data_IF_407059107015
#
_entry.id   IF_407059107015
#
_cell.length_a   1.000
_cell.length_b   1.000
_cell.length_c   1.000
_cell.angle_alpha   90.00
_cell.angle_beta   90.00
_cell.angle_gamma   90.00
#
_symmetry.space_group_name_H-M   'P 1'
#
loop_
_entity.id
_entity.type
_entity.pdbx_description
1 polymer ?
#
# COMPACT_ATOMS: atom_id res chain seq x y z
N UNK A 1 -7.30 9.45 -7.65
CA UNK A 1 -5.48 9.80 -7.85
C UNK A 1 -5.17 8.18 -6.93
N UNK A 2 -4.78 7.44 -7.80
CA UNK A 2 -3.59 6.13 -6.87
C UNK A 2 -2.15 6.51 -6.94
N UNK A 3 -1.59 6.22 -6.21
CA UNK A 3 0.17 5.67 -6.40
C UNK A 3 0.20 4.35 -7.41
N UNK A 4 1.23 4.13 -8.34
CA UNK A 4 1.14 2.89 -9.03
C UNK A 4 1.55 1.82 -8.13
N UNK A 5 2.06 1.67 -7.58
CA UNK A 5 2.22 0.36 -6.12
C UNK A 5 0.64 0.41 -5.62
N UNK A 6 -0.21 0.75 -5.60
CA UNK A 6 -1.32 0.62 -5.17
C UNK A 6 -2.18 -0.48 -6.01
N UNK A 7 -2.06 -0.26 -7.49
CA UNK A 7 -2.39 -1.13 -8.53
C UNK A 7 -1.44 -1.86 -8.33
N UNK A 8 -0.87 -2.15 -8.19
CA UNK A 8 0.16 -3.36 -7.83
C UNK A 8 -0.34 -4.62 -6.58
N UNK A 9 -0.51 -3.89 -5.40
CA UNK A 9 -1.36 -4.31 -4.23
C UNK A 9 -2.71 -5.20 -4.87
N UNK A 10 -3.76 -4.12 -6.02
CA UNK A 10 -5.10 -4.28 -6.02
C UNK A 10 -5.01 -5.25 -6.95
N UNK A 11 -4.33 -5.59 -8.05
CA UNK A 11 -4.08 -6.91 -8.92
C UNK A 11 -3.86 -7.89 -8.19
N UNK A 12 -3.01 -8.27 -7.30
CA UNK A 12 -2.70 -9.35 -6.22
C UNK A 12 -3.37 -9.34 -5.64
N UNK A 13 -4.20 -8.80 -4.56
CA UNK A 13 -5.81 -8.92 -4.19
C UNK A 13 -6.85 -8.95 -4.53
N UNK A 14 -6.75 -8.86 -6.31
CA UNK A 14 -7.94 -9.39 -6.90
C UNK A 14 -7.84 -10.97 -7.15
N UNK A 15 -6.30 -11.53 -7.66
CA UNK A 15 -6.29 -12.49 -8.04
C UNK A 15 -6.52 -13.36 -6.95
N UNK A 16 -6.35 -13.18 -5.33
CA UNK A 16 -6.64 -14.02 -4.17
C UNK A 16 -7.98 -13.92 -3.94
N UNK A 17 -8.46 -13.18 -4.12
CA UNK A 17 -10.17 -13.11 -4.00
C UNK A 17 -10.66 -14.04 -5.15
N UNK A 18 -10.17 -14.89 -6.14
CA UNK A 18 -10.32 -15.47 -7.05
C UNK A 18 -10.32 -14.59 -8.57
N UNK A 19 -10.05 -13.44 -8.72
CA UNK A 19 -10.27 -12.75 -10.31
C UNK A 19 -9.25 -13.21 -11.00
N UNK A 20 -9.30 -14.19 -12.67
CA UNK A 20 -8.53 -14.40 -13.39
C UNK A 20 -7.53 -13.01 -13.94
N UNK A 21 -6.70 -12.94 -13.79
CA UNK A 21 -5.70 -12.01 -14.55
C UNK A 21 -6.32 -11.73 -15.91
N UNK A 22 -6.21 -13.37 -16.68
CA UNK A 22 -6.98 -12.89 -18.07
C UNK A 22 -8.18 -12.29 -18.46
N UNK A 23 -9.27 -12.65 -17.72
CA UNK A 23 -10.31 -12.18 -17.48
C UNK A 23 -10.28 -10.32 -17.45
N UNK A 24 -9.51 -10.44 -16.15
CA UNK A 24 -9.36 -8.56 -16.35
C UNK A 24 -9.26 -7.87 -17.60
N UNK A 25 -7.48 -8.46 -18.26
CA UNK A 25 -6.73 -7.97 -18.99
C UNK A 25 -7.86 -7.78 -20.70
N UNK A 26 -9.04 -9.12 -20.67
CA UNK A 26 -10.49 -9.60 -21.47
C UNK A 26 -11.18 -7.54 -21.20
N UNK A 27 -11.40 -7.68 -20.18
CA UNK A 27 -12.62 -6.52 -19.55
C UNK A 27 -11.75 -5.74 -20.45
N UNK A 28 -10.10 -4.87 -19.93
CA UNK A 28 -9.54 -3.82 -20.33
C UNK A 28 -9.75 -3.93 -21.75
N UNK A 29 -9.27 -5.04 -22.36
CA UNK A 29 -8.93 -4.52 -24.22
C UNK A 29 -10.62 -4.61 -24.64
N UNK A 30 -11.56 -4.99 -24.14
CA UNK A 30 -12.83 -4.82 -24.34
C UNK A 30 -13.19 -3.36 -24.51
N UNK A 31 -13.10 -2.71 -23.54
CA UNK A 31 -13.14 -1.59 -23.03
C UNK A 31 -12.82 -0.06 -23.64
N UNK A 32 -11.56 -1.02 -24.44
CA UNK A 32 -10.32 -0.23 -24.94
C UNK A 32 -10.83 -0.31 -26.39
N UNK A 33 -11.43 -0.93 -27.14
CA UNK A 33 -12.01 -1.14 -28.34
C UNK A 33 -12.72 -0.80 -28.26
N UNK A 34 -14.15 -0.78 -27.61
CA UNK A 34 -15.24 0.40 -27.40
C UNK A 34 -15.12 2.00 -27.30
N UNK A 35 -13.62 2.03 -26.55
CA UNK A 35 -13.24 3.69 -26.63
C UNK A 35 -13.00 3.68 -28.15
N UNK A 36 -12.21 3.03 -28.75
CA UNK A 36 -12.16 3.37 -30.03
C UNK A 36 -12.84 3.61 -30.79
N UNK A 37 -14.02 2.71 -30.94
CA UNK A 37 -15.38 2.59 -31.62
C UNK A 37 -16.19 4.08 -31.44
N UNK A 38 -15.96 4.45 -30.39
CA UNK A 38 -17.07 5.84 -29.86
C UNK A 38 -16.07 7.29 -29.65
N UNK A 39 -14.59 6.71 -29.83
CA UNK A 39 -14.07 8.52 -29.77
C UNK A 39 -13.65 8.45 -31.36
N UNK A 40 -13.01 7.76 -31.94
CA UNK A 40 -12.12 7.92 -33.03
C UNK A 40 -12.62 7.12 -34.86
N UNK A 41 -14.23 6.98 -34.47
CA UNK A 41 -14.57 6.45 -36.21
C UNK A 41 -14.11 7.11 -37.11
N UNK A 42 -13.83 8.63 -37.23
CA UNK A 42 -13.09 9.41 -38.21
C UNK A 42 -11.93 8.44 -38.46
N UNK A 43 -10.74 8.11 -37.63
CA UNK A 43 -9.71 7.16 -38.42
C UNK A 43 -10.34 5.99 -39.07
N UNK A 44 -9.49 5.72 -40.31
CA UNK A 44 -9.12 4.91 -41.01
C UNK A 44 -8.47 3.55 -41.29
N UNK A 45 -7.45 4.04 -40.29
CA UNK A 45 -6.35 2.84 -40.11
C UNK A 45 -5.84 2.97 -38.49
N UNK A 46 -6.13 1.93 -37.61
CA UNK A 46 -5.25 1.24 -36.09
C UNK A 46 -5.00 0.74 -36.32
N UNK A 47 -3.74 1.10 -35.31
CA UNK A 47 -2.25 0.56 -35.33
C UNK A 47 -1.84 0.44 -34.06
N UNK A 48 -1.86 -0.75 -33.30
CA UNK A 48 -1.16 -1.51 -31.97
C UNK A 48 0.66 -1.21 -32.13
N UNK A 49 0.89 -0.80 -31.05
CA UNK A 49 2.31 -0.83 -30.58
C UNK A 49 2.25 -1.59 -29.84
N UNK A 50 2.55 -2.29 -29.49
CA UNK A 50 2.38 -3.87 -28.36
C UNK A 50 3.77 -4.08 -27.72
N UNK A 51 4.26 -3.71 -26.69
CA UNK A 51 5.47 -4.73 -26.05
C UNK A 51 5.14 -5.75 -25.61
N UNK A 52 6.16 -6.65 -24.37
CA UNK A 52 5.81 -7.69 -23.88
C UNK A 52 5.01 -8.17 -22.79
N UNK A 53 4.49 -7.00 -21.87
CA UNK A 53 4.04 -7.35 -20.69
C UNK A 53 2.33 -7.14 -20.98
N UNK A 54 1.47 -6.92 -19.89
CA UNK A 54 -0.29 -7.19 -19.76
C UNK A 54 -0.57 -5.67 -20.76
N UNK A 55 -0.19 -4.72 -20.32
CA UNK A 55 -0.26 -3.80 -21.66
C UNK A 55 -0.65 -3.99 -22.82
N UNK A 56 0.63 -4.65 -23.26
CA UNK A 56 0.28 -5.41 -24.67
C UNK A 56 -0.65 -6.39 -24.80
N UNK A 57 -1.26 -7.28 -23.48
CA UNK A 57 -2.09 -8.09 -23.72
C UNK A 57 -3.75 -7.50 -23.99
N UNK A 58 -3.67 -6.55 -23.07
CA UNK A 58 -4.76 -5.26 -23.47
C UNK A 58 -4.86 -5.12 -25.06
N UNK A 59 -3.86 -4.24 -25.01
CA UNK A 59 -4.20 -4.23 -26.72
C UNK A 59 -4.06 -5.90 -27.80
N UNK A 60 -3.62 -6.51 -27.77
CA UNK A 60 -4.42 -7.59 -28.22
C UNK A 60 -5.40 -8.39 -28.08
N UNK A 61 -6.31 -8.31 -26.96
CA UNK A 61 -7.98 -8.28 -26.93
C UNK A 61 -8.42 -7.56 -27.72
N UNK A 62 -8.15 -5.65 -27.56
CA UNK A 62 -8.88 -4.85 -28.61
C UNK A 62 -8.90 -5.17 -29.81
N UNK A 63 -7.71 -5.35 -30.41
CA UNK A 63 -6.81 -5.30 -31.47
C UNK A 63 -8.44 -6.65 -32.38
N UNK A 64 -8.02 -7.69 -31.35
CA UNK A 64 -8.84 -8.69 -31.62
C UNK A 64 -10.50 -8.96 -32.03
N UNK A 65 -11.05 -7.71 -31.24
CA UNK A 65 -12.21 -7.39 -31.38
C UNK A 65 -12.83 -6.52 -32.34
N UNK A 66 -11.89 -5.46 -32.58
CA UNK A 66 -11.97 -4.85 -33.77
C UNK A 66 -11.50 -5.23 -35.05
N UNK A 67 -10.83 -5.80 -35.41
CA UNK A 67 -10.61 -7.12 -36.29
C UNK A 67 -11.87 -8.22 -36.44
N UNK A 68 -12.49 -8.43 -35.66
CA UNK A 68 -13.99 -9.26 -35.56
C UNK A 68 -14.67 -8.85 -36.06
N UNK A 69 -14.82 -7.18 -35.70
CA UNK A 69 -16.09 -6.25 -36.49
C UNK A 69 -15.38 -5.92 -37.87
N UNK A 70 -14.75 -6.61 -38.20
CA UNK A 70 -13.91 -6.39 -39.68
C UNK A 70 -13.40 -4.90 -40.08
N UNK A 71 -12.77 -4.42 -38.74
CA UNK A 71 -12.03 -3.30 -38.80
C UNK A 71 -10.54 -3.59 -39.29
N UNK A 72 -10.02 -2.55 -39.95
CA UNK A 72 -8.31 -3.01 -40.70
C UNK A 72 -7.80 -2.29 -39.78
N UNK A 73 -6.93 -3.29 -38.77
CA UNK A 73 -6.26 -3.52 -37.72
C UNK A 73 -4.43 -4.39 -37.92
N UNK A 74 -3.68 -3.32 -37.88
CA UNK A 74 -2.27 -3.78 -37.37
C UNK A 74 -1.77 -3.56 -36.01
N UNK A 75 -1.16 -4.85 -35.96
CA UNK A 75 -0.70 -5.44 -34.50
C UNK A 75 0.91 -5.22 -34.79
N UNK A 76 1.50 -3.94 -34.19
CA UNK A 76 3.03 -4.26 -34.17
C UNK A 76 3.97 -4.84 -33.15
N UNK A 77 4.37 -6.19 -33.17
CA UNK A 77 5.08 -6.15 -31.98
C UNK A 77 6.65 -6.09 -31.84
N UNK A 78 7.47 -5.86 -30.40
CA UNK A 78 8.56 -5.81 -30.61
C UNK A 78 8.96 -7.06 -30.10
N UNK A 79 10.44 -7.13 -30.82
CA UNK A 79 11.21 -8.68 -30.84
C UNK A 79 11.40 -8.98 -29.51
N UNK A 80 11.01 -10.48 -29.25
CA UNK A 80 11.35 -10.96 -28.13
C UNK A 80 9.93 -11.91 -27.34
N UNK A 81 10.22 -12.11 -26.75
CA UNK A 81 9.27 -13.31 -26.38
C UNK A 81 8.48 -12.69 -24.94
N UNK A 82 6.90 -12.29 -25.55
CA UNK A 82 5.94 -11.80 -24.88
C UNK A 82 5.75 -12.98 -23.80
N UNK A 83 5.12 -12.39 -22.53
CA UNK A 83 4.89 -12.61 -21.45
C UNK A 83 3.62 -14.00 -21.17
N UNK A 84 3.65 -14.70 -20.46
CA UNK A 84 2.41 -16.27 -20.67
C UNK A 84 1.02 -15.04 -20.91
N UNK A 85 1.14 -14.61 -20.41
CA UNK A 85 -0.61 -14.56 -20.06
C UNK A 85 -1.14 -13.24 -21.63
N UNK A 86 -0.11 -12.26 -21.57
CA UNK A 86 -0.36 -11.68 -22.74
C UNK A 86 -0.33 -12.26 -24.35
N UNK A 87 0.23 -13.64 -24.04
CA UNK A 87 0.53 -14.43 -25.30
C UNK A 87 -0.54 -15.23 -25.67
N UNK A 88 -1.23 -15.52 -24.84
CA UNK A 88 -2.48 -16.26 -24.85
C UNK A 88 -3.48 -15.14 -25.74
N UNK A 89 -3.51 -13.99 -25.75
CA UNK A 89 -4.15 -12.93 -26.01
C UNK A 89 -3.84 -12.64 -27.51
N UNK A 90 -2.25 -12.55 -27.80
CA UNK A 90 -1.68 -12.55 -28.75
C UNK A 90 -2.20 -13.82 -30.15
N UNK A 91 -2.09 -14.91 -29.18
CA UNK A 91 -2.90 -16.67 -30.41
C UNK A 91 -4.06 -16.11 -30.63
N UNK A 92 -4.65 -15.52 -29.94
CA UNK A 92 -6.46 -14.91 -30.57
C UNK A 92 -6.27 -14.34 -31.76
N UNK A 93 -5.64 -13.20 -31.81
CA UNK A 93 -5.32 -12.35 -33.08
C UNK A 93 -5.29 -13.02 -34.19
N UNK A 94 -5.78 -12.74 -35.28
CA UNK A 94 -5.74 -13.09 -36.38
C UNK A 94 -5.51 -12.45 -37.91
N UNK A 95 -5.60 -10.74 -37.16
CA UNK A 95 -5.12 -9.92 -38.13
C UNK A 95 -3.75 -10.08 -38.58
N UNK A 96 -3.54 -8.93 -39.24
CA UNK A 96 -1.73 -8.61 -39.78
C UNK A 96 -0.88 -7.88 -38.12
N UNK A 97 0.05 -9.19 -38.58
CA UNK A 97 1.15 -8.68 -37.50
C UNK A 97 2.19 -8.40 -38.36
N UNK A 98 2.95 -7.60 -37.34
CA UNK A 98 4.41 -6.53 -38.40
C UNK A 98 5.48 -6.22 -37.32
N UNK A 99 6.51 -5.84 -37.82
CA UNK A 99 7.76 -5.49 -36.91
C UNK A 99 7.56 -3.76 -36.87
N UNK A 100 8.54 -3.31 -36.03
CA UNK A 100 8.77 -2.26 -35.48
C UNK A 100 8.88 -1.72 -36.66
N UNK A 101 9.97 -2.28 -37.67
CA UNK A 101 10.35 -0.99 -38.77
C UNK A 101 9.63 -0.53 -39.42
N UNK A 102 8.20 -1.20 -39.77
CA UNK A 102 7.15 -1.18 -40.23
C UNK A 102 6.36 0.07 -40.36
N UNK A 103 6.49 0.78 -38.76
CA UNK A 103 6.54 2.26 -38.14
C UNK A 103 7.10 3.61 -39.24
N UNK A 104 8.49 3.16 -39.86
CA UNK A 104 8.59 3.97 -40.48
C UNK A 104 7.91 4.17 -42.09
N UNK A 105 6.85 3.47 -42.64
CA UNK A 105 6.73 3.05 -43.52
C UNK A 105 5.09 3.77 -43.65
N UNK A 106 4.53 4.04 -42.65
CA UNK A 106 2.96 4.41 -42.28
C UNK A 106 2.74 5.82 -42.80
N UNK A 107 1.44 6.13 -43.47
CA UNK A 107 1.01 7.04 -43.59
C UNK A 107 0.48 7.48 -42.42
N UNK A 108 0.94 9.38 -41.94
CA UNK A 108 0.75 9.74 -40.56
C UNK A 108 -0.63 10.42 -40.41
N UNK A 109 -1.43 10.10 -41.87
CA UNK A 109 -2.91 11.09 -41.86
C UNK A 109 -3.67 10.57 -41.09
N UNK A 110 -4.60 10.13 -41.56
CA UNK A 110 -5.93 9.46 -40.83
C UNK A 110 -5.76 7.88 -39.91
N UNK A 111 -4.39 8.19 -38.77
CA UNK A 111 -4.16 6.81 -38.49
C UNK A 111 -4.49 7.42 -37.15
N UNK A 112 -5.42 6.02 -35.85
CA UNK A 112 -4.90 6.05 -35.07
C UNK A 112 -3.48 5.57 -34.26
N UNK A 113 -2.75 5.88 -33.57
CA UNK A 113 -1.91 4.84 -33.17
C UNK A 113 -1.82 4.29 -31.69
N UNK A 114 -2.11 3.12 -31.38
CA UNK A 114 -2.21 3.16 -29.88
C UNK A 114 -1.11 2.20 -28.80
N UNK A 115 -1.02 3.27 -27.79
CA UNK A 115 0.10 3.54 -27.28
C UNK A 115 0.22 1.58 -26.48
N UNK A 116 0.50 0.58 -26.52
CA UNK A 116 0.60 -0.70 -26.05
C UNK A 116 1.94 -1.20 -25.64
N UNK A 117 2.88 -0.23 -25.68
CA UNK A 117 4.62 -0.85 -25.85
C UNK A 117 4.54 -0.86 -24.06
N UNK A 118 4.61 -0.16 -23.11
CA UNK A 118 5.02 -0.06 -21.98
C UNK A 118 3.61 0.45 -20.51
N UNK A 119 3.59 -0.17 -19.80
CA UNK A 119 2.67 -0.09 -18.64
C UNK A 119 3.13 0.76 -17.42
N UNK A 120 2.10 0.71 -16.44
CA UNK A 120 2.81 1.25 -15.49
C UNK A 120 3.84 0.48 -14.22
N UNK A 121 3.97 -0.60 -14.93
CA UNK A 121 5.38 -1.86 -14.15
C UNK A 121 7.08 -1.34 -14.53
N UNK A 122 7.53 -0.24 -15.20
CA UNK A 122 8.78 -0.11 -15.61
C UNK A 122 9.57 0.18 -14.93
N UNK A 123 10.36 -0.20 -14.60
CA UNK A 123 11.58 0.32 -13.61
C UNK A 123 12.47 1.06 -14.20
N UNK A 124 12.76 1.98 -13.88
CA UNK A 124 14.04 2.86 -14.05
C UNK A 124 13.72 3.55 -15.92
N UNK A 125 14.45 4.11 -16.37
CA UNK A 125 14.30 4.65 -17.96
C UNK A 125 14.01 3.50 -18.99
N UNK A 126 13.43 3.83 -19.85
CA UNK A 126 13.01 2.90 -20.78
C UNK A 126 14.10 2.36 -21.23
N UNK A 127 14.52 1.56 -21.80
CA UNK A 127 16.01 1.13 -22.66
C UNK A 127 15.98 2.05 -24.14
N UNK A 128 17.10 1.92 -24.46
CA UNK A 128 17.22 2.79 -25.82
C UNK A 128 16.34 2.27 -26.65
N UNK A 129 15.77 0.85 -27.02
CA UNK A 129 15.29 0.34 -28.14
C UNK A 129 14.15 0.75 -27.83
N UNK A 130 13.33 0.98 -26.52
CA UNK A 130 11.81 1.50 -26.40
C UNK A 130 11.99 2.80 -26.54
N UNK A 131 13.42 3.21 -26.31
CA UNK A 131 13.23 4.97 -26.63
C UNK A 131 13.10 5.43 -27.90
N UNK A 132 13.70 4.68 -28.83
CA UNK A 132 13.89 5.24 -30.46
C UNK A 132 12.32 4.53 -30.94
N UNK A 133 11.55 3.63 -30.05
CA UNK A 133 10.10 3.60 -30.82
C UNK A 133 9.50 4.13 -30.20
N UNK A 134 9.20 4.98 -28.79
CA UNK A 134 8.86 5.94 -28.60
C UNK A 134 9.26 7.24 -29.44
N UNK A 135 9.78 7.81 -29.84
CA UNK A 135 10.29 8.57 -31.09
C UNK A 135 9.61 8.56 -32.19
N UNK A 136 9.48 7.38 -32.53
CA UNK A 136 8.20 6.92 -33.61
C UNK A 136 6.89 7.19 -33.44
N UNK A 137 6.56 6.64 -32.36
CA UNK A 137 5.19 6.79 -31.83
C UNK A 137 4.92 8.15 -31.93
N UNK A 138 5.60 8.82 -31.27
CA UNK A 138 5.32 10.55 -31.03
C UNK A 138 5.14 11.46 -32.24
N UNK A 139 5.89 10.43 -33.53
CA UNK A 139 5.72 11.47 -35.15
C UNK A 139 4.11 11.16 -35.23
N UNK A 140 3.11 10.90 -34.90
CA UNK A 140 1.52 10.35 -35.15
C UNK A 140 0.84 12.06 -34.51
N UNK A 141 -0.11 12.01 -35.23
CA UNK A 141 -0.56 13.00 -34.40
C UNK A 141 -2.37 12.81 -34.17
N UNK A 142 -2.36 11.10 -34.07
CA UNK A 142 -3.52 10.97 -33.25
C UNK A 142 -2.81 9.58 -32.43
N UNK A 143 -2.59 9.84 -31.19
CA UNK A 143 -2.30 8.49 -30.06
C UNK A 143 -2.97 8.61 -29.30
N UNK A 144 -3.62 7.06 -28.83
CA UNK A 144 -3.85 6.52 -27.51
C UNK A 144 -3.27 5.71 -27.07
N UNK A 145 -2.87 6.36 -25.58
CA UNK A 145 -2.15 5.53 -24.80
C UNK A 145 -2.91 4.74 -23.26
N UNK A 146 -2.26 3.29 -23.56
CA UNK A 146 -3.01 2.38 -22.56
C UNK A 146 -2.37 2.54 -21.13
N UNK A 147 -3.16 2.12 -20.46
CA UNK A 147 -3.20 2.50 -19.10
C UNK A 147 -2.33 3.53 -18.32
N UNK A 148 -1.52 3.66 -19.04
CA UNK A 148 -0.50 4.89 -18.84
C UNK A 148 0.47 5.17 -20.12
N UNK A 149 0.87 6.63 -20.59
CA UNK A 149 1.47 6.42 -21.64
C UNK A 149 2.66 5.92 -21.69
N UNK A 150 3.35 4.99 -22.47
CA UNK A 150 4.52 4.84 -22.03
C UNK A 150 5.68 5.38 -22.32
N UNK A 151 6.63 5.34 -21.10
CA UNK A 151 7.69 6.14 -20.38
C UNK A 151 6.87 7.04 -19.63
N UNK A 152 5.92 6.91 -18.60
CA UNK A 152 5.13 7.67 -18.43
C UNK A 152 5.99 8.04 -16.74
N UNK A 153 6.19 9.24 -16.77
CA UNK A 153 7.06 10.29 -15.45
C UNK A 153 8.85 9.96 -15.69
N UNK A 154 9.61 9.24 -16.97
CA UNK A 154 10.63 9.51 -17.61
C UNK A 154 10.99 10.18 -18.24
N UNK A 155 12.13 10.43 -19.04
CA UNK A 155 12.70 11.16 -19.48
C UNK A 155 12.50 11.10 -21.09
N UNK A 156 12.15 9.56 -21.33
CA UNK A 156 11.47 9.08 -22.86
C UNK A 156 9.98 8.81 -22.53
N UNK A 157 9.57 9.60 -23.02
CA UNK A 157 7.82 9.25 -22.79
C UNK A 157 7.07 9.72 -24.05
N UNK A 158 6.00 8.53 -23.91
CA UNK A 158 5.11 9.17 -25.24
C UNK A 158 4.04 10.53 -25.08
N UNK A 159 3.89 10.61 -26.22
CA UNK A 159 2.75 11.76 -25.42
C UNK A 159 1.27 11.98 -26.38
N UNK A 160 0.67 11.67 -26.09
CA UNK A 160 -0.62 11.29 -26.53
C UNK A 160 -1.18 12.16 -26.84
N UNK A 161 -2.69 11.76 -27.30
CA UNK A 161 -4.04 13.08 -27.27
C UNK A 161 -4.80 12.07 -26.33
N UNK A 162 -5.18 11.26 -26.04
CA UNK A 162 -5.58 10.57 -25.03
C UNK A 162 -5.16 9.44 -24.37
N UNK A 163 -5.47 9.08 -23.23
CA UNK A 163 -5.07 7.98 -22.14
C UNK A 163 -6.60 7.34 -22.00
N UNK A 164 -6.73 6.34 -22.29
CA UNK A 164 -7.66 4.95 -21.10
C UNK A 164 -7.26 4.50 -20.51
N UNK A 165 -7.20 4.42 -18.83
CA UNK A 165 -6.88 3.81 -17.85
C UNK A 165 -7.69 3.48 -16.99
N UNK A 166 -7.01 2.28 -16.37
CA UNK A 166 -8.06 1.38 -15.44
C UNK A 166 -8.59 1.65 -14.04
N UNK A 167 -9.68 1.74 -13.67
CA UNK A 167 -9.98 1.47 -12.39
C UNK A 167 -9.89 3.01 -11.98
N UNK A 168 -8.51 3.17 -12.14
CA UNK A 168 -8.69 5.10 -11.19
C UNK A 168 -7.29 5.59 -12.35
N UNK A 169 -7.10 7.41 -12.00
CA UNK A 169 -6.11 7.66 -12.53
C UNK A 169 -4.64 7.36 -11.49
N UNK A 170 -3.98 7.32 -12.69
CA UNK A 170 -2.35 6.81 -11.71
C UNK A 170 -1.70 8.10 -11.02
N UNK A 171 -1.08 8.58 -10.01
CA UNK A 171 -0.67 9.91 -9.26
C UNK A 171 0.35 10.38 -10.01
N UNK A 172 0.74 11.69 -10.54
CA UNK A 172 1.38 12.23 -11.58
C UNK A 172 0.95 12.37 -13.13
N UNK A 173 -0.54 11.79 -13.70
CA UNK A 173 -1.65 12.18 -14.58
C UNK A 173 -2.12 13.49 -15.37
N UNK A 174 -1.72 13.78 -15.85
CA UNK A 174 -1.95 15.26 -16.20
C UNK A 174 -2.54 15.58 -18.09
N UNK A 175 -3.62 16.33 -18.26
CA UNK A 175 -3.95 16.76 -19.21
C UNK A 175 -2.37 16.85 -20.30
N UNK A 176 -1.17 17.56 -19.60
CA UNK A 176 0.08 17.92 -20.69
C UNK A 176 0.46 16.77 -20.70
N UNK A 177 0.87 15.52 -19.63
CA UNK A 177 1.46 14.44 -20.09
C UNK A 177 0.71 13.22 -20.55
N UNK A 178 -0.39 12.88 -20.01
CA UNK A 178 -1.48 11.89 -20.72
C UNK A 178 -3.13 12.16 -21.93
N UNK A 179 -2.83 13.46 -22.04
CA UNK A 179 -4.03 13.78 -22.96
C UNK A 179 -5.18 14.28 -22.19
N UNK A 180 -6.04 14.30 -22.69
CA UNK A 180 -7.77 13.75 -22.41
C UNK A 180 -7.66 12.02 -21.73
N UNK A 181 -7.86 12.05 -19.93
CA UNK A 181 -7.88 11.02 -19.21
C UNK A 181 -9.14 10.78 -19.57
N UNK A 182 -9.46 9.41 -19.68
CA UNK A 182 -10.62 7.98 -19.63
C UNK A 182 -10.29 6.78 -18.76
N UNK A 183 -11.19 7.14 -17.65
CA UNK A 183 -10.94 5.95 -16.48
C UNK A 183 -12.33 4.88 -16.95
N UNK A 184 -11.71 3.74 -16.95
CA UNK A 184 -12.56 2.70 -17.30
C UNK A 184 -12.29 1.60 -16.17
N UNK A 185 -13.96 0.75 -16.15
CA UNK A 185 -13.60 -0.16 -15.06
C UNK A 185 -13.65 -1.45 -15.48
N UNK A 186 -12.92 -2.38 -15.24
CA UNK A 186 -12.32 -3.42 -15.55
C UNK A 186 -12.76 -4.61 -14.73
N UNK A 187 -13.74 -4.17 -13.73
CA UNK A 187 -14.44 -5.65 -13.10
C UNK A 187 -13.66 -5.65 -11.76
N UNK A 188 -12.92 -4.94 -11.35
CA UNK A 188 -12.84 -4.97 -9.91
C UNK A 188 -13.41 -4.11 -8.94
N UNK A 189 -14.37 -4.83 -8.37
CA UNK A 189 -15.39 -4.34 -7.29
C UNK A 189 -14.88 -4.03 -5.95
N UNK A 190 -15.61 -3.17 -5.51
CA UNK A 190 -15.43 -2.23 -4.39
C UNK A 190 -14.98 -2.85 -3.00
N UNK A 191 -15.61 -4.21 -2.92
CA UNK A 191 -15.02 -5.02 -2.14
C UNK A 191 -14.06 -5.67 -2.34
N UNK A 192 -12.76 -6.00 -2.99
CA UNK A 192 -11.94 -6.14 -3.50
C UNK A 192 -10.77 -4.73 -3.46
N UNK A 193 -11.22 -3.91 -3.48
CA UNK A 193 -10.79 -2.75 -3.61
C UNK A 193 -10.30 -1.97 -2.07
N UNK A 194 -11.57 -2.25 -1.75
CA UNK A 194 -11.49 -1.74 -0.38
C UNK A 194 -10.72 -3.39 1.16
N UNK A 195 -10.43 -4.21 0.57
CA UNK A 195 -9.73 -5.57 1.29
C UNK A 195 -8.28 -5.40 1.38
N UNK A 196 -8.29 -5.88 2.53
CA UNK A 196 -5.90 -6.19 2.61
C UNK A 196 -6.34 -7.30 2.15
N UNK A 197 -5.30 -8.07 1.81
CA UNK A 197 -4.72 -9.08 1.09
C UNK A 197 -2.85 -9.32 1.23
N UNK A 198 -2.74 -10.36 0.31
CA UNK A 198 -1.45 -10.64 0.55
C UNK A 198 -0.80 -9.65 -0.79
N UNK A 199 -1.38 -9.18 -1.70
CA UNK A 199 -0.66 -7.50 -1.97
C UNK A 199 0.18 -6.25 -0.85
N UNK A 200 -0.78 -6.38 0.14
CA UNK A 200 0.10 -5.14 1.24
C UNK A 200 1.14 -5.73 1.37
N UNK A 201 1.74 -7.13 1.39
CA UNK A 201 2.97 -7.43 1.79
C UNK A 201 4.19 -6.24 -0.01
N UNK A 202 3.36 -5.97 -0.62
CA UNK A 202 4.25 -5.19 -1.55
C UNK A 202 4.86 -3.82 -0.80
N UNK A 203 4.07 -3.09 0.88
CA UNK A 203 4.05 -2.37 1.13
C UNK A 203 5.45 -2.14 2.05
N UNK A 204 5.75 -3.87 1.95
CA UNK A 204 7.08 -3.87 3.44
C UNK A 204 8.59 -3.57 2.81
N UNK A 205 9.56 -1.78 3.13
CA UNK A 205 10.42 -1.79 2.83
C UNK A 205 11.48 -2.74 2.12
N UNK A 206 12.22 -2.64 1.75
CA UNK A 206 13.72 -3.35 1.23
C UNK A 206 14.74 -3.08 2.07
N UNK A 207 15.57 -4.03 2.17
CA UNK A 207 16.69 -3.61 3.16
C UNK A 207 17.49 -2.91 2.50
N UNK A 208 18.25 -1.98 2.59
CA UNK A 208 19.52 -1.70 1.67
C UNK A 208 20.47 -1.83 2.46
N UNK A 209 21.52 -3.00 1.83
CA UNK A 209 22.98 -3.82 1.86
C UNK A 209 23.69 -2.23 2.12
N UNK A 210 23.79 -1.36 2.72
CA UNK A 210 24.61 0.01 2.50
C UNK A 210 24.53 0.32 3.88
N UNK A 211 23.37 -0.02 4.46
CA UNK A 211 22.85 0.80 5.84
C UNK A 211 23.56 0.15 6.95
N UNK A 212 23.55 0.96 7.79
CA UNK A 212 24.35 0.86 9.27
C UNK A 212 23.34 0.77 10.55
N UNK A 213 23.53 0.52 11.49
CA UNK A 213 22.86 0.26 12.43
C UNK A 213 21.95 1.61 12.91
N UNK A 214 20.51 1.08 12.70
CA UNK A 214 19.80 2.77 13.27
C UNK A 214 19.52 3.63 11.93
N UNK A 215 19.73 2.77 10.98
CA UNK A 215 19.46 3.27 9.50
C UNK A 215 17.83 2.67 9.01
N UNK A 216 17.48 1.69 9.31
CA UNK A 216 16.36 1.02 9.57
C UNK A 216 15.14 1.27 10.02
N UNK A 217 15.84 2.11 10.92
CA UNK A 217 14.53 2.37 11.81
C UNK A 217 14.89 2.76 13.57
N UNK A 218 14.23 3.35 14.38
CA UNK A 218 14.57 3.47 16.13
C UNK A 218 13.40 4.06 16.25
N UNK A 219 12.49 2.99 17.61
CA UNK A 219 10.99 3.48 17.98
C UNK A 219 11.04 3.71 19.37
N UNK A 220 10.69 4.25 19.84
CA UNK A 220 10.42 4.69 20.90
C UNK A 220 8.90 3.76 21.50
N UNK A 221 9.03 3.29 22.25
CA UNK A 221 7.86 2.47 23.02
C UNK A 221 7.57 3.34 24.63
N UNK A 222 6.33 4.10 24.69
CA UNK A 222 6.08 4.56 25.97
C UNK A 222 5.15 3.80 26.77
N UNK A 223 4.87 3.53 27.66
CA UNK A 223 4.20 2.40 28.43
C UNK A 223 4.53 1.76 29.62
N UNK A 224 3.46 1.45 30.31
CA UNK A 224 3.78 0.40 31.47
C UNK A 224 3.45 1.68 32.88
N UNK A 225 3.42 1.03 33.90
CA UNK A 225 2.45 1.27 34.85
C UNK A 225 1.41 0.70 35.53
N UNK A 226 0.49 0.32 34.92
CA UNK A 226 -0.59 -0.44 35.25
C UNK A 226 -0.60 -1.72 35.10
N UNK A 227 0.02 -1.87 33.71
CA UNK A 227 0.35 -3.36 32.86
C UNK A 227 1.70 -3.15 32.83
N UNK A 228 2.36 -3.79 33.25
CA UNK A 228 4.17 -3.59 32.81
C UNK A 228 4.31 -4.12 31.58
N UNK A 229 3.82 -5.42 31.37
CA UNK A 229 4.04 -6.30 30.04
C UNK A 229 3.59 -5.82 28.80
N UNK A 230 2.74 -5.08 28.61
CA UNK A 230 2.42 -4.53 27.68
C UNK A 230 3.21 -3.78 26.75
N UNK A 231 4.44 -2.70 27.24
CA UNK A 231 5.35 -2.28 26.17
C UNK A 231 6.19 -3.10 25.65
N UNK A 232 6.91 -4.39 26.73
CA UNK A 232 7.75 -5.31 26.04
C UNK A 232 6.96 -5.94 24.88
N UNK A 233 5.65 -6.36 25.22
CA UNK A 233 4.80 -6.99 23.28
C UNK A 233 4.89 -5.50 22.35
N UNK A 234 4.59 -4.54 22.46
CA UNK A 234 5.11 -3.81 21.94
C UNK A 234 6.41 -3.49 21.46
N UNK A 235 7.09 -3.67 21.84
CA UNK A 235 8.89 -3.63 21.86
C UNK A 235 9.39 -5.10 20.66
N UNK A 236 8.67 -5.77 20.90
CA UNK A 236 8.91 -7.14 20.16
C UNK A 236 8.51 -7.04 19.15
N UNK A 237 7.20 -6.66 18.81
CA UNK A 237 6.20 -6.31 18.07
C UNK A 237 6.64 -5.05 16.88
N UNK A 238 7.60 -4.05 17.58
CA UNK A 238 8.59 -3.11 16.54
C UNK A 238 9.64 -4.01 15.86
N UNK A 239 10.27 -4.43 16.93
CA UNK A 239 11.29 -5.29 16.69
C UNK A 239 10.95 -6.37 15.45
N UNK A 240 10.07 -7.34 15.22
CA UNK A 240 9.62 -8.19 13.91
C UNK A 240 9.46 -7.72 12.29
N UNK A 241 9.55 -5.95 12.75
CA UNK A 241 9.16 -5.18 11.51
C UNK A 241 10.84 -5.42 10.45
N UNK A 242 11.62 -5.52 11.37
CA UNK A 242 12.70 -5.13 11.08
C UNK A 242 13.40 -4.01 11.15
N UNK A 243 13.07 -3.59 12.57
CA UNK A 243 14.21 -2.06 12.77
C UNK A 243 15.16 -2.52 13.78
N UNK A 244 15.95 -1.45 13.76
CA UNK A 244 17.19 -1.31 14.04
C UNK A 244 17.63 -1.28 15.50
N UNK A 245 16.61 -0.65 16.12
CA UNK A 245 16.29 -0.27 17.88
C UNK A 245 15.32 -0.16 18.01
N UNK A 246 14.71 -0.61 19.25
CA UNK A 246 13.89 -0.13 20.03
C UNK A 246 14.42 0.40 21.86
N UNK A 247 13.86 1.21 22.36
CA UNK A 247 13.93 2.08 23.11
C UNK A 247 12.31 2.03 23.73
N UNK A 248 12.95 1.33 25.25
CA UNK A 248 11.59 0.83 25.87
C UNK A 248 11.31 2.22 27.18
N UNK A 249 10.24 2.91 27.02
CA UNK A 249 10.26 4.25 28.15
C UNK A 249 9.28 3.71 29.52
N UNK A 250 9.75 3.55 30.69
CA UNK A 250 8.96 2.95 30.97
C UNK A 250 8.46 3.27 32.98
N UNK A 251 8.19 3.72 34.09
CA UNK A 251 8.05 4.05 34.84
C UNK A 251 8.51 3.32 36.18
N UNK A 252 8.91 3.45 36.72
CA UNK A 252 10.07 3.19 37.77
C UNK A 252 9.27 1.92 38.68
N UNK A 253 7.86 1.18 38.59
CA UNK A 253 6.93 0.21 39.32
C UNK A 253 7.05 -0.67 38.12
N UNK A 254 7.66 -0.42 36.61
CA UNK A 254 7.37 -1.04 35.79
C UNK A 254 9.12 -2.06 35.29
N UNK A 255 10.21 -0.86 35.67
CA UNK A 255 11.11 -1.15 34.87
C UNK A 255 12.06 -2.46 35.46
N UNK A 256 11.65 -2.75 36.30
CA UNK A 256 12.53 -4.22 36.34
C UNK A 256 11.93 -5.76 35.73
N UNK A 257 10.77 -5.20 35.81
CA UNK A 257 9.98 -6.23 35.01
C UNK A 257 10.19 -6.92 33.80
N UNK A 258 10.27 -4.78 32.86
CA UNK A 258 10.59 -5.27 31.27
C UNK A 258 12.07 -5.19 30.75
N UNK A 259 12.59 -4.74 31.64
CA UNK A 259 14.21 -4.72 31.42
C UNK A 259 14.54 -6.29 31.25
N UNK A 260 13.89 -7.08 32.21
CA UNK A 260 14.28 -8.33 32.59
C UNK A 260 13.52 -9.28 31.35
N UNK A 261 12.84 -8.39 30.14
CA UNK A 261 12.06 -9.39 29.16
C UNK A 261 12.52 -9.98 28.50
N UNK A 262 13.33 -9.08 27.38
CA UNK A 262 14.21 -9.40 26.42
C UNK A 262 15.11 -8.66 26.58
N UNK A 263 16.46 -9.48 25.92
CA UNK A 263 17.47 -8.53 26.12
C UNK A 263 17.98 -7.25 24.77
N UNK A 264 17.52 -7.42 24.26
CA UNK A 264 17.11 -6.81 22.66
C UNK A 264 16.96 -5.17 23.21
N UNK A 265 15.33 -5.54 24.11
CA UNK A 265 15.11 -4.08 24.60
C UNK A 265 15.90 -3.17 25.28
N UNK A 266 16.21 -1.99 24.43
CA UNK A 266 16.77 -0.90 25.63
C UNK A 266 15.96 0.38 26.47
N UNK A 267 15.68 -0.36 27.71
CA UNK A 267 14.97 0.21 28.83
C UNK A 267 15.49 1.11 30.31
N UNK A 268 14.59 2.46 29.06
CA UNK A 268 15.09 3.38 30.09
C UNK A 268 13.86 3.43 31.51
N UNK A 269 14.55 3.65 32.68
CA UNK A 269 13.38 4.07 33.46
C UNK A 269 13.51 5.40 34.09
N UNK A 270 11.91 5.91 33.92
CA UNK A 270 11.51 6.76 34.82
C UNK A 270 11.63 7.05 36.05
N UNK A 271 11.80 8.47 36.72
CA UNK A 271 11.76 8.37 38.22
C UNK A 271 10.32 8.63 39.16
N UNK A 272 9.21 8.24 38.08
CA UNK A 272 8.11 8.85 38.44
C UNK A 272 7.73 7.41 37.95
N UNK A 273 6.24 7.10 39.19
CA UNK A 273 5.65 5.68 39.33
C UNK A 273 4.29 5.39 38.56
N UNK A 274 4.43 6.35 37.54
CA UNK A 274 3.60 6.50 35.93
C UNK A 274 3.70 7.33 35.27
N UNK A 275 3.93 7.21 33.83
CA UNK A 275 4.27 8.29 32.51
C UNK A 275 3.89 9.10 32.73
N UNK A 276 5.02 10.46 32.87
CA UNK A 276 4.56 11.95 33.45
C UNK A 276 5.31 13.06 31.68
N UNK A 277 5.24 13.84 32.29
CA UNK A 277 5.82 14.79 31.21
C UNK A 277 7.02 14.50 31.00
N UNK A 278 7.76 14.22 32.32
CA UNK A 278 9.39 14.32 32.38
C UNK A 278 9.97 13.01 30.79
N UNK A 279 9.19 12.14 30.57
CA UNK A 279 9.44 11.43 29.49
C UNK A 279 9.50 12.30 27.70
N UNK A 280 9.29 12.88 27.77
CA UNK A 280 9.04 14.31 27.26
C UNK A 280 10.52 14.74 26.86
N UNK A 281 11.43 15.20 27.95
CA UNK A 281 12.55 15.74 27.50
C UNK A 281 13.73 14.48 27.76
N UNK A 282 12.93 12.97 27.84
CA UNK A 282 14.36 12.32 27.85
C UNK A 282 14.24 12.16 26.62
N UNK A 283 12.70 11.71 25.70
CA UNK A 283 12.47 11.62 24.27
C UNK A 283 13.11 12.99 23.05
N UNK A 284 13.22 13.65 23.68
CA UNK A 284 14.07 14.83 22.78
C UNK A 284 15.61 14.63 23.24
N UNK A 285 16.49 14.03 23.75
CA UNK A 285 17.85 13.39 24.07
C UNK A 285 18.32 12.44 23.31
N UNK A 286 17.51 11.99 22.36
CA UNK A 286 17.24 10.86 21.38
C UNK A 286 16.41 11.02 20.27
N UNK A 287 17.01 10.50 18.87
CA UNK A 287 16.28 10.76 17.58
C UNK A 287 15.28 9.20 17.25
N UNK A 288 13.99 9.47 17.32
CA UNK A 288 13.49 8.24 16.65
C UNK A 288 12.36 8.38 15.57
N UNK A 289 12.59 7.41 14.85
CA UNK A 289 11.78 7.72 13.54
C UNK A 289 10.50 7.50 13.83
N UNK A 290 9.40 6.51 14.90
CA UNK A 290 8.34 6.74 15.23
C UNK A 290 8.05 6.77 17.38
N UNK A 291 7.01 6.98 17.99
CA UNK A 291 7.14 6.75 18.84
C UNK A 291 5.85 5.77 19.00
N UNK A 292 5.65 5.08 19.53
CA UNK A 292 4.64 3.95 20.18
C UNK A 292 3.86 4.23 21.95
N UNK A 293 3.06 5.21 21.87
CA UNK A 293 2.56 5.21 23.40
C UNK A 293 1.19 5.09 23.52
N UNK A 294 1.41 4.49 24.87
CA UNK A 294 0.12 3.60 25.51
C UNK A 294 -0.01 2.49 26.16
N UNK A 295 0.76 1.56 25.57
CA UNK A 295 0.30 0.51 25.98
C UNK A 295 1.08 0.13 27.53
N UNK A 296 -0.01 -0.42 28.63
CA UNK A 296 -0.29 -0.55 29.72
C UNK A 296 -0.15 0.67 30.45
N UNK A 297 -0.18 1.71 30.25
CA UNK A 297 0.05 2.87 30.75
C UNK A 297 -0.63 3.49 31.74
N UNK A 298 -2.18 2.72 32.11
CA UNK A 298 -2.98 3.61 32.70
C UNK A 298 -3.40 4.62 32.54
N UNK A 299 -4.74 5.52 33.16
CA UNK A 299 -5.52 6.57 32.82
C UNK A 299 -4.94 7.81 33.88
N UNK A 300 -3.80 7.68 34.25
CA UNK A 300 -3.91 9.03 35.00
C UNK A 300 -3.46 10.51 34.27
N UNK A 301 -4.13 11.73 34.70
CA UNK A 301 -4.28 12.47 34.09
C UNK A 301 -2.71 13.41 33.56
N UNK A 302 -1.89 12.91 34.51
CA UNK A 302 -0.57 13.41 34.47
C UNK A 302 0.46 12.76 33.00
N UNK A 303 -0.24 10.89 32.72
CA UNK A 303 0.19 10.54 31.88
C UNK A 303 -1.08 10.83 30.37
N UNK A 304 -1.81 11.55 30.23
CA UNK A 304 -2.84 12.03 29.18
C UNK A 304 -2.01 13.36 29.39
N UNK A 305 -1.90 14.21 30.01
CA UNK A 305 -1.14 15.20 29.61
C UNK A 305 0.86 15.02 29.10
N UNK A 306 1.05 14.11 29.65
CA UNK A 306 2.15 14.16 28.88
C UNK A 306 2.42 13.49 27.54
N UNK A 307 1.38 12.51 27.00
CA UNK A 307 0.56 12.45 25.81
C UNK A 307 0.44 13.44 24.82
N UNK A 308 -0.38 14.24 25.53
CA UNK A 308 -0.48 15.61 24.64
C UNK A 308 0.80 16.17 24.24
N UNK A 309 1.49 16.39 25.06
CA UNK A 309 3.09 17.31 24.84
C UNK A 309 3.55 16.26 23.93
N UNK A 310 3.97 14.88 23.52
CA UNK A 310 4.37 13.94 22.66
C UNK A 310 3.89 14.44 21.68
N UNK A 311 2.30 14.63 21.62
CA UNK A 311 1.84 14.54 20.18
C UNK A 311 1.93 16.11 19.67
N UNK A 312 2.34 17.01 20.66
CA UNK A 312 2.32 18.07 20.11
C UNK A 312 4.12 18.34 19.51
N UNK A 313 4.76 17.52 20.19
CA UNK A 313 6.61 17.74 20.11
C UNK A 313 7.18 16.83 18.64
N UNK A 314 6.35 15.71 18.42
CA UNK A 314 6.99 14.44 17.59
C UNK A 314 6.22 14.25 16.74
N UNK A 315 6.61 13.67 15.25
CA UNK A 315 6.27 13.27 14.46
C UNK A 315 5.95 11.92 14.69
N UNK A 316 5.12 10.97 13.64
CA UNK A 316 5.00 9.41 13.47
C UNK A 316 5.01 8.91 15.31
N UNK A 317 3.54 8.73 14.65
CA UNK A 317 2.88 8.78 16.43
C UNK A 317 1.91 7.31 16.08
N UNK A 318 2.21 6.48 17.08
CA UNK A 318 0.96 5.22 17.34
C UNK A 318 1.04 5.77 18.77
N UNK A 319 -0.75 5.57 18.68
CA UNK A 319 -1.58 6.33 20.14
C UNK A 319 -2.61 4.70 19.94
N UNK A 320 -2.29 4.34 21.17
CA UNK A 320 -2.83 3.08 21.38
C UNK A 320 -3.47 2.85 23.39
N UNK A 321 -4.69 1.81 23.15
CA UNK A 321 -4.47 1.41 24.69
C UNK A 321 -4.90 2.67 25.38
N UNK A 322 -4.56 3.16 26.35
CA UNK A 322 -4.90 3.70 27.88
C UNK A 322 -4.18 5.18 27.07
N UNK A 323 -3.30 5.59 25.93
CA UNK A 323 -3.52 7.10 25.80
C UNK A 323 -4.53 7.75 24.47
N UNK A 324 -5.21 6.40 24.08
CA UNK A 324 -6.56 7.30 23.39
C UNK A 324 -7.46 7.87 23.92
N UNK A 325 -7.56 8.63 23.01
CA UNK A 325 -8.49 9.96 23.42
C UNK A 325 -8.36 11.26 22.68
N UNK A 326 -9.08 12.48 22.63
CA UNK A 326 -9.40 13.46 21.58
C UNK A 326 -8.29 14.70 22.26
N UNK A 327 -7.41 14.23 21.44
CA UNK A 327 -6.42 15.93 21.37
C UNK A 327 -6.37 16.57 20.09
N UNK A 328 -5.57 17.71 20.37
CA UNK A 328 -5.35 18.74 19.63
C UNK A 328 -4.18 18.07 18.80
N UNK A 329 -4.59 18.15 17.65
CA UNK A 329 -4.02 16.61 17.10
C UNK A 329 -3.08 17.73 15.90
N UNK A 330 -1.93 18.69 16.06
CA UNK A 330 -1.33 19.44 15.42
C UNK A 330 -0.15 19.29 14.44
N UNK A 331 0.24 18.01 14.47
CA UNK A 331 1.31 16.97 13.47
C UNK A 331 0.54 16.13 12.85
N UNK A 332 1.09 15.52 11.96
CA UNK A 332 0.89 14.82 10.53
C UNK A 332 1.26 13.61 11.14
N UNK A 333 0.62 12.06 10.26
CA UNK A 333 1.66 11.22 10.69
C UNK A 333 0.80 10.11 12.07
N UNK A 334 -0.66 10.34 12.29
CA UNK A 334 -0.52 9.88 13.46
C UNK A 334 -1.39 8.46 13.50
N UNK A 335 -1.17 7.36 13.54
CA UNK A 335 -2.16 6.30 13.86
C UNK A 335 -2.46 5.84 15.02
N UNK A 336 -4.02 5.48 15.23
CA UNK A 336 -4.42 5.68 16.64
C UNK A 336 -5.35 4.25 16.50
N UNK A 337 -5.14 3.01 17.45
CA UNK A 337 -5.49 1.23 16.95
C UNK A 337 -6.36 1.50 18.29
N UNK A 338 -7.29 2.15 18.29
CA UNK A 338 -8.70 1.61 18.85
C UNK A 338 -9.91 0.36 18.83
N UNK A 339 -9.81 -0.37 19.89
CA UNK A 339 -11.19 -1.41 19.68
C UNK A 339 -12.10 -0.79 20.24
N UNK A 340 -13.68 -1.06 19.76
CA UNK A 340 -14.69 -1.10 19.90
C UNK A 340 -15.00 -0.10 20.89
N UNK A 341 -14.43 -0.41 22.28
CA UNK A 341 -14.29 -0.11 23.83
C UNK A 341 -13.36 1.33 24.35
N UNK A 342 -12.95 1.82 23.20
CA UNK A 342 -11.48 3.26 23.27
C UNK A 342 -12.74 3.79 22.44
N UNK A 343 -13.60 3.23 21.62
CA UNK A 343 -13.94 4.68 20.23
C UNK A 343 -14.87 5.28 21.16
N UNK A 344 -15.97 4.98 22.47
CA UNK A 344 -15.95 5.89 23.11
C UNK A 344 -15.60 6.90 23.91
N UNK A 345 -13.89 7.29 24.11
CA UNK A 345 -13.11 8.15 24.34
C UNK A 345 -12.74 9.25 23.59
N UNK A 346 -13.47 8.68 22.42
CA UNK A 346 -13.46 9.86 20.79
C UNK A 346 -14.44 10.29 20.51
N UNK A 347 -15.50 10.34 21.01
CA UNK A 347 -16.88 10.58 21.31
C UNK A 347 -17.72 10.16 19.52
N UNK A 348 -17.50 8.82 19.30
CA UNK A 348 -17.37 8.51 17.96
C UNK A 348 -17.91 7.13 17.98
N UNK A 349 -19.15 6.63 17.14
CA UNK A 349 -19.76 5.23 16.91
C UNK A 349 -18.57 4.86 16.18
N UNK A 350 -18.89 3.78 15.72
CA UNK A 350 -18.24 2.09 14.81
C UNK A 350 -18.90 2.03 13.58
N UNK A 351 -19.70 3.20 13.35
CA UNK A 351 -19.81 3.36 11.93
C UNK A 351 -18.71 3.52 10.91
N UNK A 352 -18.80 3.40 9.42
CA UNK A 352 -17.30 3.87 8.75
C UNK A 352 -17.90 5.36 8.35
N UNK A 353 -18.90 5.93 8.75
CA UNK A 353 -18.56 7.30 8.37
C UNK A 353 -18.74 7.88 9.24
N UNK A 354 -18.67 7.43 10.72
CA UNK A 354 -18.11 8.34 11.92
C UNK A 354 -16.17 8.46 12.10
N UNK A 355 -16.21 7.26 11.44
CA UNK A 355 -14.75 6.64 11.88
C UNK A 355 -13.98 7.63 10.62
N UNK A 356 -14.59 7.48 9.02
CA UNK A 356 -13.93 8.65 8.17
C UNK A 356 -14.24 9.78 8.26
N UNK A 357 -15.39 10.38 8.93
CA UNK A 357 -15.34 12.20 8.72
C UNK A 357 -14.29 12.31 10.29
N UNK A 358 -14.44 11.42 11.68
CA UNK A 358 -13.38 11.56 12.62
C UNK A 358 -12.00 12.19 12.36
N UNK A 359 -11.12 10.85 11.32
CA UNK A 359 -9.80 11.20 10.37
C UNK A 359 -9.84 11.84 9.87
N UNK A 360 -10.46 12.70 8.75
CA UNK A 360 -10.80 13.82 8.31
C UNK A 360 -10.82 15.02 8.80
N UNK A 361 -11.61 14.74 10.13
CA UNK A 361 -11.41 16.71 10.99
C UNK A 361 -10.38 16.13 11.79
N UNK A 362 -9.56 15.54 12.27
CA UNK A 362 -8.78 15.56 13.16
C UNK A 362 -6.60 15.26 12.01
N UNK A 363 -7.19 15.07 11.07
CA UNK A 363 -5.98 14.06 10.05
C UNK A 363 -5.11 13.26 10.57
N UNK A 364 -6.02 12.50 11.39
CA UNK A 364 -5.18 11.16 11.94
C UNK A 364 -5.85 9.72 11.26
N UNK A 365 -5.00 8.83 11.02
CA UNK A 365 -5.66 7.58 10.47
C UNK A 365 -5.75 6.67 11.75
N UNK A 366 -7.05 5.58 11.72
CA UNK A 366 -7.72 5.41 12.44
C UNK A 366 -7.04 3.54 12.14
N UNK A 367 -6.90 2.74 12.92
CA UNK A 367 -7.72 1.18 12.88
C UNK A 367 -7.68 0.70 13.90
N UNK A 368 -9.20 0.61 13.95
CA UNK A 368 -10.42 -0.14 14.92
C UNK A 368 -10.37 -1.55 14.31
N UNK A 369 -9.81 -2.18 16.10
CA UNK A 369 -9.33 -3.63 15.97
C UNK A 369 -10.91 -4.01 16.33
N UNK A 370 -11.02 -5.31 15.69
CA UNK A 370 -12.13 -6.26 15.77
C UNK A 370 -12.31 -7.13 14.88
N UNK A 371 -13.44 -7.82 15.05
CA UNK A 371 -13.22 -9.26 13.94
C UNK A 371 -13.24 -9.18 12.49
N UNK A 372 -13.42 -7.62 12.12
CA UNK A 372 -12.79 -7.15 11.00
C UNK A 372 -12.37 -5.88 11.26
N UNK A 373 -11.12 -5.65 10.53
CA UNK A 373 -9.96 -4.52 11.44
C UNK A 373 -10.63 -3.21 9.97
N UNK A 374 -11.04 -2.28 10.98
CA UNK A 374 -11.31 -1.09 9.29
C UNK A 374 -9.68 0.08 9.61
N UNK A 375 -9.46 0.28 8.51
CA UNK A 375 -8.85 1.65 8.88
C UNK A 375 -8.80 2.15 7.53
N UNK A 376 -8.74 4.14 8.06
CA UNK A 376 -8.99 5.07 6.91
C UNK A 376 -8.66 6.09 7.65
N UNK A 377 -7.76 6.83 6.74
CA UNK A 377 -7.15 7.95 7.02
C UNK A 377 -8.12 9.58 6.30
N UNK A 378 -9.52 9.45 6.39
CA UNK A 378 -10.43 10.51 5.89
C UNK A 378 -10.73 10.01 4.64
N UNK A 379 -9.88 9.40 3.50
CA UNK A 379 -10.11 9.35 2.67
C UNK A 379 -10.31 8.48 1.70
N UNK A 380 -9.36 7.23 2.26
CA UNK A 380 -9.57 5.62 2.01
C UNK A 380 -10.06 5.27 2.78
N UNK A 381 -10.59 4.33 2.67
CA UNK A 381 -11.62 2.88 3.39
C UNK A 381 -10.73 1.55 3.36
N UNK A 382 -10.24 1.17 4.28
CA UNK A 382 -9.83 -0.76 3.77
C UNK A 382 -10.13 -1.48 5.18
N UNK A 383 -10.34 -2.77 4.63
CA UNK A 383 -10.80 -4.16 5.72
C UNK A 383 -9.87 -5.05 5.25
N UNK A 384 -9.52 -5.52 6.47
CA UNK A 384 -9.24 -6.63 7.04
C UNK A 384 -9.96 -7.93 7.71
N UNK A 385 -9.55 -8.89 6.92
CA UNK A 385 -10.59 -9.87 6.76
C UNK A 385 -9.52 -11.23 7.82
N UNK A 386 -8.66 -10.76 7.80
CA UNK A 386 -7.52 -11.78 8.14
C UNK A 386 -7.52 -12.07 9.49
N UNK A 387 -7.33 -12.86 10.79
CA UNK A 387 -7.68 -13.51 11.90
C UNK A 387 -8.06 -14.20 12.25
N UNK A 388 -7.94 -14.92 13.35
CA UNK A 388 -8.43 -16.05 13.96
C UNK A 388 -9.13 -15.96 15.63
N UNK A 389 -10.29 -16.56 15.75
CA UNK A 389 -10.98 -15.35 17.26
C UNK A 389 -10.21 -16.01 18.09
N UNK A 390 -9.50 -16.56 18.69
CA UNK A 390 -7.95 -17.12 19.79
C UNK A 390 -7.47 -15.64 19.55
N UNK A 391 -6.75 -14.87 18.60
CA UNK A 391 -6.02 -13.65 19.03
C UNK A 391 -7.10 -12.83 19.57
N UNK A 392 -8.11 -12.76 20.60
CA UNK A 392 -9.15 -11.86 21.11
C UNK A 392 -8.10 -12.32 22.74
N UNK A 393 -6.92 -11.99 22.79
CA UNK A 393 -5.96 -12.62 24.26
C UNK A 393 -5.70 -11.26 24.32
N UNK A 394 -5.59 -10.44 25.67
CA UNK A 394 -5.08 -9.39 26.41
C UNK A 394 -3.17 -9.75 25.73
N UNK A 395 -2.69 -8.70 25.16
CA UNK A 395 -1.30 -8.33 24.70
C UNK A 395 -1.27 -8.36 23.06
N UNK A 396 -1.98 -8.74 22.47
CA UNK A 396 -2.27 -8.79 20.90
C UNK A 396 -2.48 -7.43 20.17
N UNK A 397 -3.08 -6.68 21.04
CA UNK A 397 -3.03 -5.20 20.54
C UNK A 397 -1.95 -4.84 20.73
N UNK A 398 -1.32 -4.86 21.75
CA UNK A 398 0.37 -4.20 21.82
C UNK A 398 1.32 -4.51 21.35
N UNK A 399 1.53 -5.90 20.23
CA UNK A 399 1.86 -6.38 19.26
C UNK A 399 1.83 -5.67 18.19
N UNK A 400 0.56 -5.58 17.75
CA UNK A 400 0.40 -4.59 16.73
C UNK A 400 0.39 -3.35 16.87
N UNK A 401 0.69 -2.76 17.74
CA UNK A 401 0.93 -1.48 18.42
C UNK A 401 2.39 -1.22 17.84
N UNK A 402 3.31 -1.99 18.40
CA UNK A 402 4.47 -2.16 17.85
C UNK A 402 4.66 -2.33 16.41
N UNK A 403 4.14 -3.19 16.23
CA UNK A 403 4.26 -3.34 14.50
C UNK A 403 4.07 -2.18 13.44
N UNK A 404 3.03 -1.47 13.75
CA UNK A 404 2.83 -0.41 13.12
C UNK A 404 3.60 0.90 13.77
N UNK A 405 4.04 0.93 14.35
CA UNK A 405 5.18 1.74 15.18
C UNK A 405 6.32 1.07 14.31
N UNK A 406 6.87 0.18 14.69
CA UNK A 406 8.21 -0.24 13.22
C UNK A 406 8.18 -0.15 11.95
N UNK A 407 6.49 -0.34 11.70
CA UNK A 407 6.45 0.01 10.26
C UNK A 407 6.55 0.82 9.70
N UNK A 408 6.14 2.50 10.29
CA UNK A 408 5.89 3.98 10.46
C UNK A 408 7.53 4.36 10.98
N UNK A 409 8.51 3.40 11.72
CA UNK A 409 9.79 4.05 11.55
C UNK A 409 10.60 3.53 10.63
N UNK A 410 9.86 2.35 9.54
CA UNK A 410 10.90 2.09 8.57
C UNK A 410 9.93 3.10 7.22
N UNK A 411 9.72 3.89 7.46
CA UNK A 411 9.07 5.18 6.58
C UNK A 411 7.57 5.05 5.60
N UNK A 412 6.87 4.02 6.52
CA UNK A 412 5.12 3.76 5.69
C UNK A 412 4.43 4.93 6.63
N UNK A 413 3.64 5.47 5.42
CA UNK A 413 2.79 6.01 5.74
C UNK A 413 1.94 5.51 7.08
N UNK A 414 0.73 6.10 7.77
CA UNK A 414 0.33 5.56 9.19
C UNK A 414 -0.72 5.06 8.63
N UNK A 415 -1.71 4.93 7.65
CA UNK A 415 -2.59 4.15 6.54
C UNK A 415 -2.00 2.63 5.87
N UNK A 416 -0.43 2.59 5.82
CA UNK A 416 0.02 2.03 5.09
C UNK A 416 0.69 0.92 6.25
N UNK A 417 1.09 1.44 7.18
CA UNK A 417 1.49 0.87 8.16
C UNK A 417 0.39 0.28 9.06
N UNK A 418 -0.83 0.50 9.17
CA UNK A 418 -2.48 0.17 9.29
C UNK A 418 -2.13 -1.53 8.59
N UNK A 419 -2.36 -1.06 7.40
CA UNK A 419 -3.04 -1.97 6.46
C UNK A 419 -2.05 -2.97 6.82
N UNK A 420 -0.69 -2.87 6.13
CA UNK A 420 0.30 -3.84 6.24
C UNK A 420 0.62 -4.83 7.95
N UNK A 421 0.47 -4.33 8.97
CA UNK A 421 0.37 -4.36 10.12
C UNK A 421 -0.77 -5.27 10.32
N UNK A 422 -2.00 -4.58 10.54
CA UNK A 422 -3.21 -5.37 10.61
C UNK A 422 -3.43 -6.74 9.46
N UNK A 423 -3.10 -7.13 8.23
CA UNK A 423 -3.01 -8.11 7.36
C UNK A 423 -1.80 -9.31 7.91
N UNK A 424 -0.61 -8.52 8.14
CA UNK A 424 0.46 -9.45 8.49
C UNK A 424 0.17 -9.95 10.33
N UNK A 425 -0.32 -9.45 11.07
CA UNK A 425 -0.88 -9.62 12.54
C UNK A 425 -2.00 -10.74 12.62
N UNK A 426 -2.96 -10.43 11.52
CA UNK A 426 -4.37 -11.69 11.32
C UNK A 426 -3.52 -12.58 10.55
N UNK A 427 -3.14 -13.29 9.61
CA UNK A 427 -1.96 -13.92 9.25
C UNK A 427 -1.43 -14.73 9.84
N UNK A 428 -0.34 -14.04 10.94
CA UNK A 428 0.35 -14.71 11.90
C UNK A 428 -0.86 -15.52 13.21
N UNK A 429 -1.52 -14.79 13.17
CA UNK A 429 -2.60 -15.44 13.94
C UNK A 429 -3.32 -17.14 13.49
N UNK A 430 -3.75 -16.83 12.19
CA UNK A 430 -4.12 -18.13 11.89
C UNK A 430 -2.73 -19.28 11.66
N UNK A 431 -1.89 -18.71 11.29
CA UNK A 431 -0.32 -19.68 11.17
C UNK A 431 -0.15 -20.05 12.35
N UNK A 432 -0.59 -19.27 13.34
CA UNK A 432 -0.06 -19.49 14.69
C UNK A 432 -1.23 -20.63 15.64
N UNK A 433 -1.87 -20.27 14.99
CA UNK A 433 -3.32 -21.00 15.83
C UNK A 433 -2.88 -22.80 14.88
N UNK A 434 -2.87 -23.15 13.87
CA UNK A 434 -2.37 -24.35 13.27
C UNK A 434 -1.04 -25.18 13.83
N UNK A 435 -0.20 -23.69 14.01
CA UNK A 435 1.13 -24.55 14.72
C UNK A 435 1.05 -24.79 16.06
N UNK A 436 0.15 -24.24 16.70
CA UNK A 436 0.04 -24.34 18.47
C UNK A 436 -0.80 -24.42 18.88
N UNK A 437 -2.65 -24.40 18.24
CA UNK A 437 -3.50 -24.69 18.56
C UNK A 437 -4.19 -23.52 19.64
N UNK A 438 -4.96 -23.78 20.19
CA UNK A 438 -5.78 -22.54 21.07
C UNK A 438 -4.98 -22.46 22.20
N UNK A 439 -4.04 -22.97 22.64
CA UNK A 439 -3.08 -22.54 23.69
C UNK A 439 -1.89 -21.51 23.47
N UNK A 440 -1.98 -21.11 22.03
CA UNK A 440 -1.22 -19.82 21.84
C UNK A 440 -0.85 -18.61 22.40
N UNK A 441 -0.02 -17.95 22.81
CA UNK A 441 -0.32 -16.52 23.60
C UNK A 441 0.44 -15.52 22.85
N UNK A 442 0.75 -14.56 23.16
CA UNK A 442 1.03 -13.12 22.17
C UNK A 442 2.47 -12.95 21.57
N UNK A 443 2.70 -13.61 22.49
CA UNK A 443 4.44 -13.48 22.38
C UNK A 443 5.01 -14.66 20.93
N UNK A 444 4.19 -15.98 20.96
CA UNK A 444 4.65 -16.77 20.12
C UNK A 444 4.04 -15.93 18.67
N UNK A 445 3.47 -15.20 18.30
CA UNK A 445 3.15 -14.55 16.84
C UNK A 445 4.59 -13.49 16.32
N UNK A 446 5.67 -13.55 17.37
CA UNK A 446 6.44 -12.49 16.90
C UNK A 446 7.38 -13.04 15.80
N UNK A 447 7.32 -14.44 15.93
CA UNK A 447 7.98 -15.39 15.03
C UNK A 447 7.21 -15.95 13.54
N UNK A 448 5.84 -16.08 13.23
CA UNK A 448 5.26 -15.96 12.10
C UNK A 448 5.23 -14.75 11.71
N UNK A 449 5.05 -13.62 12.56
CA UNK A 449 4.85 -11.95 11.59
C UNK A 449 6.71 -12.15 11.25
N UNK A 450 7.77 -12.47 11.52
CA UNK A 450 9.03 -12.44 10.54
C UNK A 450 9.06 -13.23 9.83
N UNK A 451 8.18 -14.44 9.29
CA UNK A 451 8.65 -14.77 8.35
C UNK A 451 7.64 -14.66 7.28
N UNK A 452 6.11 -13.66 7.49
CA UNK A 452 5.60 -13.37 6.52
C UNK A 452 5.98 -12.53 5.89
N UNK A 453 6.68 -11.11 6.48
CA UNK A 453 8.00 -10.29 6.01
C UNK A 453 9.28 -10.81 5.55
N UNK A 454 9.65 -12.07 5.59
CA UNK A 454 10.55 -12.51 4.32
C UNK A 454 9.78 -13.21 3.48
N UNK A 455 8.52 -13.54 3.29
CA UNK A 455 8.31 -13.88 2.14
C UNK A 455 7.58 -13.22 1.20
N UNK A 456 7.88 -11.91 1.11
CA UNK A 456 7.22 -10.51 0.77
C UNK A 456 7.55 -11.22 -0.94
#
# INVERSE_FOLDING_TARGET
MRHIKEFQILDINAIDNGLDIYHLMNNAGNCLADHILDQFSDCTSFIFVCGKGNNAGDGYVAASKLHANNIDVIVINVEGEVKPIPQKALEQYKGRIESVNFLNTLSKGNTLLIDCLLGSGIKGEPKQSYGEIIDKINNFKNILSVDVPSGFLKNKTVVPTQTITFHDTKSGMTKSNSGDIFVVDIGITEFIDQSCGPGELRLFPDFNPNNHKGQNGRVAIVGGGVYSGAPSLAGIGAYRTGVDLVHVFVPASSFDQVSKFAPELMVHKLESEYITEEVVEVLRQHKFDSIVIGPGMGKMDESLSATSKIISGFDNLVIDADAINTYNFSRKNILMTPHLGELTRLDINSSEEDLISFSKKHRVTLLLKGKIDLMTDGYTLKRNYTGHPRMAVGGTGDILAGICGGLMARGLSPLEAARLGSYAMGLAGQQCYEANGPGFIPSDLGIFISKIFGNK
#
